data_IF_312603288850
#
_entry.id   IF_312603288850
#
_cell.length_a   1.000
_cell.length_b   1.000
_cell.length_c   1.000
_cell.angle_alpha   90.00
_cell.angle_beta   90.00
_cell.angle_gamma   90.00
#
_symmetry.space_group_name_H-M   'P 1'
#
loop_
_entity.id
_entity.type
_entity.pdbx_description
1 polymer ?
#
# COMPACT_ATOMS: atom_id res chain seq x y z
N UNK A 1 22.41 23.56 51.77
CA UNK A 1 22.43 23.73 49.91
C UNK A 1 22.29 21.91 49.48
N UNK A 2 22.54 21.02 49.36
CA UNK A 2 22.16 19.91 48.76
C UNK A 2 21.18 19.38 48.36
N UNK A 3 20.20 19.67 49.19
CA UNK A 3 18.61 19.06 48.93
C UNK A 3 17.66 20.17 47.76
N UNK A 4 17.90 21.04 47.99
CA UNK A 4 17.95 21.78 46.90
C UNK A 4 17.72 21.80 45.55
N UNK A 5 19.57 21.18 45.66
CA UNK A 5 20.21 21.32 44.06
C UNK A 5 19.35 20.07 43.54
N UNK A 6 19.26 18.57 44.46
CA UNK A 6 19.03 17.78 44.21
C UNK A 6 17.50 17.36 43.74
N UNK A 7 16.57 18.27 44.10
CA UNK A 7 15.35 18.23 43.63
C UNK A 7 14.81 19.42 42.44
N UNK A 8 15.97 20.24 42.05
CA UNK A 8 15.79 20.74 41.09
C UNK A 8 15.99 19.96 39.88
N UNK A 9 16.80 19.17 40.10
CA UNK A 9 17.80 18.30 39.25
C UNK A 9 16.52 17.19 38.84
N UNK A 10 16.00 16.19 39.54
CA UNK A 10 14.97 15.66 39.15
C UNK A 10 13.97 16.54 38.50
N UNK A 11 12.93 17.76 38.88
CA UNK A 11 12.47 17.82 38.03
C UNK A 11 12.67 18.76 36.75
N UNK A 12 14.28 19.15 36.59
CA UNK A 12 14.57 19.17 35.17
C UNK A 12 14.44 17.94 34.38
N UNK A 13 14.65 16.79 35.03
CA UNK A 13 15.22 15.38 34.35
C UNK A 13 13.46 15.57 34.12
N UNK A 14 12.34 15.35 35.35
CA UNK A 14 11.47 14.90 35.06
C UNK A 14 10.37 15.79 33.65
N UNK A 15 10.66 17.15 33.72
CA UNK A 15 10.45 18.19 32.32
C UNK A 15 10.75 17.72 31.31
N UNK A 16 12.47 17.55 30.88
CA UNK A 16 12.74 17.05 29.96
C UNK A 16 11.85 15.31 29.51
N UNK A 17 12.45 14.49 30.39
CA UNK A 17 11.68 13.48 30.26
C UNK A 17 10.11 13.81 29.28
N UNK A 18 9.34 14.60 29.99
CA UNK A 18 7.88 14.99 29.55
C UNK A 18 8.28 15.38 27.95
N UNK A 19 8.93 16.52 27.83
CA UNK A 19 9.02 17.07 26.50
C UNK A 19 9.75 16.45 25.19
N UNK A 20 10.53 14.72 25.86
CA UNK A 20 10.78 13.95 24.93
C UNK A 20 9.98 13.04 24.55
N UNK A 21 9.26 12.81 25.45
CA UNK A 21 7.92 12.16 25.28
C UNK A 21 6.54 12.58 24.44
N UNK A 22 6.49 14.43 24.97
CA UNK A 22 5.61 14.60 23.83
C UNK A 22 6.15 14.59 22.50
N UNK A 23 7.34 15.38 22.24
CA UNK A 23 8.15 15.03 20.58
C UNK A 23 8.11 13.64 19.92
N UNK A 24 8.45 12.79 20.65
CA UNK A 24 7.94 11.26 20.35
C UNK A 24 6.45 11.07 20.15
N UNK A 25 5.83 11.22 20.72
CA UNK A 25 4.56 11.11 20.61
C UNK A 25 4.16 12.10 19.08
N UNK A 26 4.44 13.14 18.81
CA UNK A 26 4.09 14.30 17.87
C UNK A 26 4.66 13.36 16.61
N UNK A 27 6.06 12.51 16.72
CA UNK A 27 6.54 12.16 15.89
C UNK A 27 6.08 11.15 15.22
N UNK A 28 5.64 9.95 15.95
CA UNK A 28 4.90 9.17 15.70
C UNK A 28 3.58 9.44 15.26
N UNK A 29 2.69 9.92 15.94
CA UNK A 29 1.11 10.65 15.25
C UNK A 29 1.47 11.34 13.45
N UNK A 30 2.58 11.85 13.28
CA UNK A 30 2.37 12.51 11.61
C UNK A 30 2.17 11.77 11.04
N UNK A 31 1.58 10.32 10.94
CA UNK A 31 1.53 9.56 9.61
C UNK A 31 0.08 8.92 9.83
N UNK A 32 -0.87 8.89 8.99
CA UNK A 32 -1.47 7.88 8.65
C UNK A 32 -1.40 6.96 7.50
N UNK A 33 -1.63 5.63 7.90
CA UNK A 33 -1.50 4.89 7.05
C UNK A 33 -3.02 4.15 6.61
N UNK A 34 -3.61 4.07 5.39
CA UNK A 34 -4.48 3.75 4.72
C UNK A 34 -4.19 2.18 3.56
N UNK A 35 -4.82 1.09 4.18
CA UNK A 35 -4.52 0.49 2.85
C UNK A 35 -6.29 0.31 2.31
N UNK A 36 -5.99 0.00 0.74
CA UNK A 36 -7.00 0.25 -0.22
C UNK A 36 -7.08 -0.81 -0.80
N UNK A 37 -7.67 -2.12 -0.89
CA UNK A 37 -7.61 -3.32 -1.30
C UNK A 37 -8.20 -2.97 -2.97
N UNK A 38 -7.75 -3.87 -3.99
CA UNK A 38 -8.03 -4.35 -5.39
C UNK A 38 -9.09 -4.94 -5.47
N UNK A 39 -9.16 -5.18 -6.75
CA UNK A 39 -11.02 -5.87 -7.11
C UNK A 39 -11.48 -7.06 -6.81
N UNK A 40 -12.15 -7.00 -6.29
CA UNK A 40 -13.01 -8.24 -5.16
C UNK A 40 -13.68 -9.27 -6.78
N UNK A 41 -13.98 -8.65 -7.87
CA UNK A 41 -14.91 -9.22 -8.49
C UNK A 41 -15.04 -11.03 -9.46
N UNK A 42 -13.75 -11.62 -9.15
CA UNK A 42 -13.50 -13.03 -8.86
C UNK A 42 -12.94 -13.78 -7.54
N UNK A 43 -12.37 -12.98 -7.11
CA UNK A 43 -11.92 -13.38 -5.60
C UNK A 43 -13.09 -14.55 -4.73
N UNK A 44 -14.03 -13.94 -4.51
CA UNK A 44 -15.38 -14.41 -3.98
C UNK A 44 -15.52 -16.00 -4.69
N UNK A 45 -15.64 -16.18 -5.63
CA UNK A 45 -16.00 -17.36 -6.98
C UNK A 45 -14.69 -17.78 -6.79
N UNK A 46 -13.36 -17.83 -7.29
CA UNK A 46 -12.30 -18.76 -6.76
C UNK A 46 -11.70 -19.47 -5.25
N UNK A 47 -12.15 -18.22 -4.38
CA UNK A 47 -12.40 -18.78 -3.32
C UNK A 47 -13.75 -18.91 -2.42
N UNK A 48 -14.75 -19.27 -2.68
CA UNK A 48 -16.18 -19.60 -2.57
C UNK A 48 -16.06 -21.52 -2.38
N UNK A 49 -15.28 -22.04 -2.62
CA UNK A 49 -15.01 -23.29 -2.47
C UNK A 49 -14.01 -23.58 -1.40
N UNK A 50 -13.33 -22.27 -0.72
CA UNK A 50 -12.77 -22.31 0.46
C UNK A 50 -13.44 -21.76 2.08
N UNK A 51 -13.74 -22.46 2.60
CA UNK A 51 -14.17 -21.84 4.12
C UNK A 51 -13.32 -20.94 4.25
N UNK A 52 -13.88 -19.20 4.83
CA UNK A 52 -13.59 -18.68 5.70
C UNK A 52 -12.55 -17.28 4.51
N UNK A 53 -12.40 -17.73 3.46
CA UNK A 53 -11.41 -17.19 2.55
C UNK A 53 -12.28 -15.93 1.83
N UNK A 54 -14.00 -15.58 1.97
CA UNK A 54 -14.24 -14.31 1.85
C UNK A 54 -13.95 -13.25 3.02
N UNK A 55 -13.84 -13.95 4.15
CA UNK A 55 -13.74 -13.20 5.00
C UNK A 55 -12.80 -12.81 5.51
N UNK A 56 -11.74 -13.28 5.28
CA UNK A 56 -9.53 -13.20 4.69
C UNK A 56 -9.67 -11.76 3.73
N UNK A 57 -10.56 -11.37 2.96
CA UNK A 57 -10.32 -10.35 1.84
C UNK A 57 -11.08 -9.24 2.14
N UNK A 58 -12.28 -9.49 3.62
CA UNK A 58 -13.51 -8.82 3.34
C UNK A 58 -12.82 -7.46 4.16
N UNK A 59 -13.27 -6.06 3.76
CA UNK A 59 -12.66 -4.64 4.54
C UNK A 59 -14.28 -4.13 4.52
N UNK A 60 -14.71 -3.79 5.67
CA UNK A 60 -16.04 -2.81 5.89
C UNK A 60 -16.10 -1.46 4.82
N UNK A 61 -17.23 -1.54 4.37
CA UNK A 61 -17.32 -0.10 3.53
C UNK A 61 -16.33 0.71 4.57
N UNK A 62 -15.68 2.18 3.52
CA UNK A 62 -15.73 3.23 4.44
C UNK A 62 -14.30 2.74 5.10
N UNK A 63 -13.50 3.99 5.72
CA UNK A 63 -12.38 3.66 7.01
C UNK A 63 -12.57 2.95 8.27
N UNK A 64 -11.56 2.11 8.18
CA UNK A 64 -11.66 1.14 9.30
C UNK A 64 -10.58 1.04 10.01
N UNK A 65 -10.12 0.94 11.39
CA UNK A 65 -9.05 0.90 12.33
C UNK A 65 -8.75 -0.50 12.06
N UNK A 66 -7.52 -0.96 11.27
CA UNK A 66 -7.36 -2.36 10.70
C UNK A 66 -6.61 -3.27 12.80
N UNK A 67 -7.02 -2.56 13.38
CA UNK A 67 -7.42 -3.18 14.76
C UNK A 67 -8.50 -3.79 15.11
N UNK A 68 -9.62 -3.53 14.46
CA UNK A 68 -11.18 -3.74 14.68
C UNK A 68 -11.63 -4.42 13.32
N UNK A 69 -10.45 -4.86 12.42
CA UNK A 69 -11.08 -6.35 11.66
C UNK A 69 -10.63 -7.80 12.70
N UNK A 70 -10.70 -8.49 11.93
CA UNK A 70 -10.79 -10.25 12.17
C UNK A 70 -9.15 -10.20 12.20
N UNK A 71 -8.56 -10.82 12.84
CA UNK A 71 -6.74 -11.21 13.16
C UNK A 71 -6.62 -11.45 12.01
N UNK A 72 -7.38 -12.43 11.15
CA UNK A 72 -7.15 -13.42 9.44
C UNK A 72 -7.15 -12.69 8.69
N UNK A 73 -7.61 -11.60 8.88
CA UNK A 73 -7.99 -10.09 7.97
C UNK A 73 -6.77 -9.88 7.01
N UNK A 74 -6.54 -10.00 5.98
CA UNK A 74 -5.53 -9.31 4.96
C UNK A 74 -5.04 -8.18 5.03
N UNK A 75 -5.79 -7.62 5.48
CA UNK A 75 -5.49 -5.85 5.64
C UNK A 75 -5.36 -5.62 6.97
N UNK A 76 -5.19 -6.42 8.19
CA UNK A 76 -4.59 -6.36 9.10
C UNK A 76 -3.05 -7.39 9.05
N UNK A 77 -2.76 -8.39 8.41
CA UNK A 77 -1.81 -9.10 8.70
C UNK A 77 -0.80 -8.26 7.82
N UNK A 78 -1.16 -7.22 6.65
CA UNK A 78 -0.55 -6.27 6.34
C UNK A 78 0.15 -5.49 7.01
N UNK A 79 -0.66 -4.65 7.52
CA UNK A 79 -0.45 -3.84 8.14
C UNK A 79 0.52 -4.06 9.51
N UNK A 80 -0.06 -5.33 10.16
CA UNK A 80 1.41 -6.10 11.41
C UNK A 80 3.10 -6.33 10.31
N UNK A 81 2.89 -6.38 9.41
CA UNK A 81 4.02 -6.77 8.52
C UNK A 81 4.47 -5.53 8.34
N UNK A 82 3.76 -4.29 7.97
CA UNK A 82 4.42 -3.11 7.55
C UNK A 82 5.00 -2.70 8.83
N UNK A 83 4.36 -2.67 9.79
CA UNK A 83 4.55 -1.51 11.33
C UNK A 83 5.94 -2.64 11.69
N UNK A 84 5.85 -4.35 11.78
CA UNK A 84 6.64 -4.86 12.09
C UNK A 84 7.83 -4.65 11.70
N UNK A 85 8.18 -3.98 10.48
CA UNK A 85 9.45 -4.00 9.68
C UNK A 85 9.92 -2.36 9.18
N UNK A 86 9.01 -1.57 9.63
CA UNK A 86 9.48 -0.04 9.55
C UNK A 86 8.43 0.82 10.94
N UNK A 87 8.62 0.53 11.57
CA UNK A 87 7.89 1.33 12.58
C UNK A 87 7.97 2.66 12.70
N UNK A 88 8.99 3.22 11.90
CA UNK A 88 9.08 4.77 11.45
C UNK A 88 7.78 4.80 10.48
N UNK A 89 7.86 4.01 9.69
CA UNK A 89 7.10 4.76 8.56
C UNK A 89 5.67 4.31 9.09
N UNK A 90 5.54 2.65 9.31
CA UNK A 90 3.71 2.42 9.06
C UNK A 90 3.99 2.51 11.37
N UNK A 91 2.96 2.99 11.09
CA UNK A 91 2.23 3.25 12.95
C UNK A 91 0.72 2.21 13.01
N UNK A 92 1.33 1.25 13.98
CA UNK A 92 0.05 0.19 13.68
C UNK A 92 -1.62 0.85 13.96
N UNK A 93 -1.32 1.99 15.31
CA UNK A 93 -2.20 2.42 15.56
C UNK A 93 -2.87 3.43 14.99
N UNK A 94 -2.43 3.97 13.83
CA UNK A 94 -2.63 4.83 13.01
C UNK A 94 -2.96 4.49 11.64
N UNK A 95 -3.30 2.93 11.84
CA UNK A 95 -3.60 2.23 10.29
C UNK A 95 -4.91 2.07 10.24
N UNK A 96 -5.16 2.29 9.35
CA UNK A 96 -6.88 1.85 8.21
C UNK A 96 -6.61 0.98 7.42
N UNK A 97 -8.20 0.14 7.30
CA UNK A 97 -8.32 -0.33 5.88
C UNK A 97 -9.48 0.18 5.22
N UNK A 98 -9.95 1.15 3.87
CA UNK A 98 -10.83 1.45 3.56
C UNK A 98 -11.19 0.09 2.48
N UNK A 99 -12.51 -0.37 2.90
CA UNK A 99 -13.59 -1.20 1.83
C UNK A 99 -14.46 -0.61 1.05
N UNK A 100 -14.52 -0.75 -0.27
CA UNK A 100 -15.13 -0.41 -1.51
C UNK A 100 -15.92 -1.52 -2.40
N UNK A 101 -16.53 -1.45 -3.36
CA UNK A 101 -17.41 -2.33 -4.27
C UNK A 101 -16.44 -3.19 -4.71
N UNK A 102 -15.26 -3.16 -4.71
CA UNK A 102 -14.26 -3.80 -5.74
C UNK A 102 -14.61 -3.73 -7.46
N UNK A 103 -15.72 -3.18 -7.73
CA UNK A 103 -15.79 -3.15 -9.08
C UNK A 103 -15.23 -2.03 -10.43
N UNK A 104 -14.69 -2.80 -11.03
CA UNK A 104 -14.14 -2.35 -12.08
C UNK A 104 -14.15 -1.15 -13.16
N UNK A 105 -15.34 -0.90 -13.10
CA UNK A 105 -16.10 0.44 -13.69
C UNK A 105 -15.16 1.78 -13.32
N UNK A 106 -14.71 2.88 -14.38
CA UNK A 106 -14.42 4.12 -13.84
C UNK A 106 -15.28 4.55 -12.90
N UNK A 107 -16.60 5.12 -12.99
CA UNK A 107 -17.78 5.79 -12.03
C UNK A 107 -17.96 4.92 -10.79
N UNK A 108 -17.48 4.08 -10.38
CA UNK A 108 -17.45 2.96 -9.35
C UNK A 108 -15.98 3.61 -8.48
N UNK A 109 -15.09 3.36 -9.50
CA UNK A 109 -13.61 3.74 -8.62
C UNK A 109 -13.72 5.33 -8.39
N UNK A 110 -14.56 6.52 -9.65
CA UNK A 110 -14.04 7.67 -9.13
C UNK A 110 -15.33 7.91 -7.87
N UNK A 111 -16.67 7.21 -7.52
CA UNK A 111 -17.41 6.75 -7.06
C UNK A 111 -16.58 6.98 -5.35
N UNK A 112 -15.76 5.52 -4.99
CA UNK A 112 -15.17 5.45 -4.10
C UNK A 112 -14.15 6.11 -3.83
N UNK A 113 -13.42 6.94 -4.54
CA UNK A 113 -12.76 7.88 -4.23
C UNK A 113 -12.86 8.82 -3.95
N UNK A 114 -14.02 9.66 -4.07
CA UNK A 114 -14.96 10.57 -3.61
C UNK A 114 -15.37 10.23 -2.47
N UNK A 115 -15.80 8.87 -1.91
CA UNK A 115 -16.21 8.58 -0.36
C UNK A 115 -14.46 8.18 0.29
N UNK A 116 -13.41 7.80 -0.32
CA UNK A 116 -12.62 7.71 0.54
C UNK A 116 -12.43 9.50 0.64
N UNK A 117 -12.37 10.15 -0.02
CA UNK A 117 -11.91 11.44 0.55
C UNK A 117 -12.44 12.31 1.65
N UNK A 118 -13.38 11.91 1.63
CA UNK A 118 -14.77 12.64 2.68
C UNK A 118 -13.80 12.20 4.23
N UNK A 119 -13.62 10.81 3.85
CA UNK A 119 -13.62 10.05 4.62
C UNK A 119 -11.81 10.44 5.36
N UNK A 120 -11.29 10.65 4.18
CA UNK A 120 -9.90 11.10 5.00
C UNK A 120 -9.53 12.44 5.51
N UNK A 121 -10.29 13.23 4.66
CA UNK A 121 -10.55 14.93 5.28
C UNK A 121 -11.01 14.72 6.73
N UNK A 122 -11.98 13.99 7.01
CA UNK A 122 -12.87 13.91 8.62
C UNK A 122 -11.41 13.51 9.01
N UNK A 123 -10.98 12.41 8.86
CA UNK A 123 -9.94 11.56 10.08
C UNK A 123 -8.65 12.57 9.89
N UNK A 124 -8.26 13.32 9.27
CA UNK A 124 -7.17 14.38 9.23
C UNK A 124 -7.39 15.19 10.15
N UNK A 125 -8.55 15.70 10.26
CA UNK A 125 -9.34 16.80 11.30
C UNK A 125 -9.46 16.47 12.74
N UNK A 126 -9.45 15.23 12.67
CA UNK A 126 -9.54 14.73 14.23
C UNK A 126 -8.45 14.12 14.29
N UNK A 127 -7.87 14.07 13.57
CA UNK A 127 -6.00 13.82 14.03
C UNK A 127 -5.16 14.78 14.46
N UNK A 128 -5.52 16.01 13.96
CA UNK A 128 -5.13 17.36 13.75
C UNK A 128 -5.72 18.31 15.21
N UNK A 129 -7.28 17.86 15.31
CA UNK A 129 -7.73 18.23 16.93
C UNK A 129 -7.04 17.62 18.11
N UNK A 130 -6.79 16.11 17.69
CA UNK A 130 -6.42 15.42 18.75
C UNK A 130 -4.83 15.55 19.36
N UNK A 131 -3.48 15.78 18.72
CA UNK A 131 -2.77 15.93 18.15
C UNK A 131 -1.92 17.46 17.94
N UNK A 132 -2.72 18.10 17.66
CA UNK A 132 -1.87 19.51 17.26
C UNK A 132 -1.35 19.33 16.11
N UNK A 133 -1.49 18.42 15.01
CA UNK A 133 -0.49 18.09 13.90
C UNK A 133 -1.50 17.86 12.68
N UNK A 134 -1.40 18.31 11.45
CA UNK A 134 -2.17 17.68 10.31
C UNK A 134 -1.13 16.26 9.89
N UNK A 135 -1.79 15.32 9.68
CA UNK A 135 -0.78 14.00 9.28
C UNK A 135 -0.82 14.46 8.36
N UNK A 136 0.56 13.65 7.62
CA UNK A 136 1.00 12.99 6.11
C UNK A 136 -0.35 11.52 5.82
N UNK A 137 -1.09 11.44 5.08
CA UNK A 137 -1.87 10.34 4.89
C UNK A 137 -0.99 9.36 4.01
N UNK A 138 -0.78 8.22 4.07
CA UNK A 138 -0.20 7.55 3.29
C UNK A 138 -0.99 6.39 2.80
N UNK A 139 -1.10 6.28 1.39
CA UNK A 139 -2.24 5.04 1.24
C UNK A 139 -1.63 4.32 0.47
N UNK A 140 -1.60 3.06 0.91
CA UNK A 140 -0.94 1.59 0.38
C UNK A 140 -2.00 0.86 -0.36
N UNK A 141 -1.98 1.04 -1.49
CA UNK A 141 -3.23 -0.11 -2.37
C UNK A 141 -2.00 -0.72 -3.62
N UNK A 142 -3.46 -1.27 -3.91
CA UNK A 142 -3.01 -2.99 -4.24
C UNK A 142 -3.81 -2.71 -5.35
N UNK A 143 -3.55 -3.15 -6.62
CA UNK A 143 -3.90 -3.63 -8.04
C UNK A 143 -5.05 -2.06 -8.67
N UNK A 144 -6.55 -2.48 -9.11
CA UNK A 144 -7.11 -1.38 -8.84
C UNK A 144 -7.53 -0.30 -7.72
N UNK A 145 -6.86 -0.90 -6.62
CA UNK A 145 -7.17 0.11 -5.63
C UNK A 145 -6.00 1.19 -5.45
N UNK A 146 -5.40 0.93 -6.43
CA UNK A 146 -4.11 1.81 -7.36
C UNK A 146 -5.04 3.14 -7.84
N UNK A 147 -5.78 2.70 -8.75
CA UNK A 147 -7.02 3.84 -9.48
C UNK A 147 -7.70 4.74 -8.36
N UNK A 148 -8.25 4.17 -7.62
CA UNK A 148 -9.25 4.59 -6.67
C UNK A 148 -8.42 5.87 -5.36
N UNK A 149 -7.22 5.30 -5.18
CA UNK A 149 -6.47 6.42 -5.00
C UNK A 149 -5.67 7.98 -5.46
N UNK A 150 -5.83 6.98 -7.27
CA UNK A 150 -5.28 8.34 -7.61
C UNK A 150 -6.35 8.82 -7.92
N UNK A 151 -7.44 8.77 -7.84
CA UNK A 151 -8.81 9.23 -8.40
C UNK A 151 -9.19 10.66 -7.27
N UNK A 152 -8.00 10.46 -6.12
CA UNK A 152 -8.26 11.47 -5.00
C UNK A 152 -7.96 12.52 -5.42
N UNK A 153 -7.03 12.66 -6.51
CA UNK A 153 -6.70 14.00 -7.12
C UNK A 153 -7.62 15.00 -7.48
N UNK A 154 -8.70 14.29 -7.66
CA UNK A 154 -10.07 15.04 -8.30
C UNK A 154 -10.80 15.73 -6.86
N UNK A 155 -10.64 15.25 -5.78
CA UNK A 155 -11.56 15.27 -4.84
C UNK A 155 -10.77 16.18 -3.33
N UNK A 156 -10.06 16.14 -3.05
CA UNK A 156 -8.85 16.15 -2.37
C UNK A 156 -8.50 17.45 -1.93
N UNK A 157 -8.63 18.20 -0.67
CA UNK A 157 -8.50 19.67 -0.66
C UNK A 157 -6.63 20.14 -0.58
N UNK A 158 -6.39 21.01 -1.36
CA UNK A 158 -5.27 21.43 -1.61
C UNK A 158 -4.18 21.13 0.21
N UNK A 159 -4.93 21.27 0.79
CA UNK A 159 -3.87 21.28 2.46
C UNK A 159 -3.61 19.78 2.68
N UNK A 160 -4.77 18.94 2.28
CA UNK A 160 -4.15 17.51 2.65
C UNK A 160 -2.80 16.63 1.86
N UNK A 161 -2.27 16.19 2.69
CA UNK A 161 -0.96 15.61 1.95
C UNK A 161 -1.22 14.16 1.91
N UNK A 162 -1.03 13.72 0.64
CA UNK A 162 -0.89 12.33 0.43
C UNK A 162 0.29 11.82 -0.32
N UNK A 163 0.96 10.51 0.23
CA UNK A 163 1.71 9.70 -0.32
C UNK A 163 0.89 8.73 -0.75
N UNK A 164 1.86 7.86 -1.94
CA UNK A 164 0.57 7.04 -2.61
C UNK A 164 2.15 5.87 -2.60
N UNK A 165 1.58 4.74 -2.00
CA UNK A 165 1.98 3.47 -2.36
C UNK A 165 1.07 2.88 -3.46
N UNK A 166 1.49 2.37 -5.22
CA UNK A 166 0.76 1.80 -5.62
C UNK A 166 1.31 0.36 -5.98
N UNK A 167 1.00 -0.50 -5.54
CA UNK A 167 1.47 -2.04 -5.66
C UNK A 167 0.54 -2.78 -6.85
N UNK A 168 1.20 -3.20 -8.31
CA UNK A 168 0.59 -3.22 -8.97
C UNK A 168 -0.54 -2.83 -10.02
N UNK A 169 -0.19 -1.44 -9.65
CA UNK A 169 -1.62 -0.47 -10.01
C UNK A 169 -2.12 -0.44 -11.37
N UNK A 170 -2.88 -0.74 -12.37
CA UNK A 170 -2.26 -0.78 -13.80
C UNK A 170 -2.52 0.52 -14.04
N UNK A 171 -1.59 1.22 -14.62
CA UNK A 171 -2.26 2.33 -15.25
C UNK A 171 -2.89 3.16 -16.23
N UNK A 172 -3.97 3.66 -15.93
CA UNK A 172 -4.72 3.98 -17.30
C UNK A 172 -4.69 5.23 -17.42
N UNK A 173 -5.05 5.36 -18.88
CA UNK A 173 -4.60 6.82 -19.55
C UNK A 173 -5.60 7.62 -18.44
N UNK A 174 -6.50 7.47 -18.50
CA UNK A 174 -7.67 8.37 -17.29
C UNK A 174 -6.83 8.53 -16.14
N UNK A 175 -5.99 8.31 -15.79
CA UNK A 175 -5.27 8.27 -14.36
C UNK A 175 -4.14 8.59 -14.26
N UNK A 176 -3.12 8.67 -15.35
CA UNK A 176 -2.06 9.05 -15.57
C UNK A 176 -1.54 10.21 -15.35
N UNK A 177 -2.26 10.86 -15.80
CA UNK A 177 -1.74 12.56 -15.47
C UNK A 177 -2.46 13.02 -13.82
N UNK A 178 -2.76 12.43 -13.08
CA UNK A 178 -3.18 12.49 -11.71
C UNK A 178 -1.77 12.09 -10.90
N UNK A 179 -1.10 11.89 -11.10
CA UNK A 179 0.34 11.79 -10.18
C UNK A 179 0.85 13.10 -10.65
N UNK A 180 0.62 13.78 -11.44
CA UNK A 180 0.93 15.23 -11.43
C UNK A 180 0.01 16.43 -10.27
N UNK A 181 -1.18 15.98 -9.71
CA UNK A 181 -1.72 16.23 -8.62
C UNK A 181 -0.80 16.93 -7.58
N UNK A 182 -1.18 18.15 -7.04
CA UNK A 182 -0.67 18.96 -6.07
C UNK A 182 -0.74 17.94 -4.78
N UNK A 183 -1.40 17.40 -4.56
CA UNK A 183 -2.16 16.54 -3.41
C UNK A 183 -1.39 15.71 -3.01
N UNK A 184 -0.66 15.45 -4.17
CA UNK A 184 0.27 13.58 -3.72
C UNK A 184 1.95 14.60 -3.52
N UNK A 185 2.12 14.44 -2.54
CA UNK A 185 3.72 14.92 -2.06
C UNK A 185 4.96 13.33 -2.59
N UNK A 186 4.33 12.16 -2.59
CA UNK A 186 5.47 11.21 -2.59
C UNK A 186 4.23 10.17 -3.64
N UNK A 187 4.66 9.24 -4.59
CA UNK A 187 4.17 8.15 -5.42
C UNK A 187 5.25 7.35 -5.75
N UNK A 188 4.99 6.15 -4.82
CA UNK A 188 5.89 4.84 -5.27
C UNK A 188 4.83 3.92 -6.24
N UNK A 189 5.70 3.72 -6.87
CA UNK A 189 5.20 2.62 -7.88
C UNK A 189 5.65 1.06 -7.96
N UNK A 190 5.43 0.43 -7.44
CA UNK A 190 5.88 -1.23 -7.05
C UNK A 190 5.29 -2.25 -8.35
N UNK A 191 5.82 -2.63 -9.07
CA UNK A 191 5.90 -3.57 -10.51
C UNK A 191 6.50 -4.69 -10.86
N UNK A 192 5.99 -5.63 -11.28
CA UNK A 192 7.06 -6.50 -11.82
C UNK A 192 6.80 -7.11 -13.15
N UNK A 193 7.96 -7.45 -13.86
CA UNK A 193 7.87 -8.39 -15.45
C UNK A 193 6.81 -8.75 -15.57
N UNK A 194 6.87 -10.16 -14.65
CA UNK A 194 5.97 -11.47 -14.74
C UNK A 194 4.27 -10.79 -14.08
N UNK A 195 3.75 -9.84 -13.70
CA UNK A 195 2.89 -9.36 -13.24
C UNK A 195 1.71 -9.29 -14.92
N UNK A 196 1.55 -10.21 -15.14
CA UNK A 196 0.33 -10.02 -16.20
C UNK A 196 -0.99 -8.85 -16.42
N UNK A 197 -1.58 -9.01 -15.00
CA UNK A 197 -3.15 -8.49 -14.87
C UNK A 197 -2.85 -7.25 -14.57
N UNK A 198 -1.79 -6.74 -14.14
CA UNK A 198 -1.06 -5.15 -14.00
C UNK A 198 -1.60 -4.36 -15.41
N UNK A 199 -1.24 -5.60 -16.77
CA UNK A 199 -1.33 -4.97 -18.15
C UNK A 199 -2.42 -5.05 -19.09
N UNK A 200 -2.97 -6.44 -18.78
CA UNK A 200 -3.88 -7.23 -19.44
C UNK A 200 -5.54 -6.33 -18.94
N UNK A 201 -5.72 -6.07 -18.06
CA UNK A 201 -6.58 -4.95 -17.80
C UNK A 201 -7.41 -4.15 -19.15
N UNK A 202 -8.18 -4.46 -19.50
CA UNK A 202 -9.10 -4.01 -20.96
C UNK A 202 -10.12 -3.03 -20.87
N UNK A 203 -9.19 -1.85 -20.77
CA UNK A 203 -9.84 -0.45 -20.42
C UNK A 203 -11.25 -0.29 -21.31
N UNK A 204 -11.16 -1.15 -22.81
CA UNK A 204 -12.41 -1.32 -23.51
C UNK A 204 -13.31 -1.63 -22.76
N UNK A 205 -13.80 -2.55 -21.83
CA UNK A 205 -14.83 -3.33 -21.42
C UNK A 205 -15.57 -2.36 -20.62
N UNK A 206 -15.03 -0.74 -20.15
CA UNK A 206 -15.40 -0.14 -18.84
C UNK A 206 -15.88 1.20 -19.81
N UNK A 207 -15.49 1.02 -21.00
CA UNK A 207 -15.55 2.21 -21.92
C UNK A 207 -16.99 2.21 -22.83
N UNK A 208 -18.06 3.00 -22.77
CA UNK A 208 -19.11 2.96 -23.68
C UNK A 208 -18.27 4.07 -24.60
N UNK A 209 -17.21 3.02 -25.59
CA UNK A 209 -16.77 3.45 -26.65
C UNK A 209 -17.48 3.49 -27.84
N UNK A 210 -18.07 4.87 -28.23
CA UNK A 210 -18.46 5.69 -29.60
C UNK A 210 -17.50 4.55 -30.79
N UNK A 211 -18.32 4.45 -32.08
CA UNK A 211 -17.58 3.91 -32.91
C UNK A 211 -16.99 5.18 -33.80
N UNK A 212 -15.65 4.87 -33.73
CA UNK A 212 -14.58 5.98 -34.10
C UNK A 212 -12.82 6.30 -33.28
N UNK A 213 -13.20 5.70 -32.04
CA UNK A 213 -12.49 6.11 -30.91
C UNK A 213 -11.27 4.92 -31.28
N UNK A 214 -11.21 4.46 -32.22
CA UNK A 214 -9.74 3.29 -32.64
C UNK A 214 -8.70 3.79 -32.33
N UNK A 215 -7.68 5.05 -31.69
CA UNK A 215 -6.98 5.16 -32.00
C UNK A 215 -6.51 5.58 -29.88
N UNK A 216 -7.52 4.77 -29.39
CA UNK A 216 -6.87 5.06 -27.94
C UNK A 216 -6.19 3.97 -27.50
N UNK A 217 -5.29 4.04 -26.49
CA UNK A 217 -4.36 2.92 -25.91
C UNK A 217 -5.75 1.62 -25.42
N UNK A 218 -5.26 0.70 -25.50
CA UNK A 218 -6.65 -0.88 -25.51
C UNK A 218 -5.92 -1.43 -23.80
N UNK A 219 -5.31 -0.99 -23.33
CA UNK A 219 -4.36 -1.88 -22.58
C UNK A 219 -3.69 -0.55 -21.53
N UNK A 220 -3.57 -1.05 -19.89
CA UNK A 220 -2.91 -0.45 -18.85
C UNK A 220 -1.29 -0.81 -19.27
N UNK A 221 -0.54 0.27 -18.67
CA UNK A 221 0.78 0.17 -18.37
C UNK A 221 0.95 -0.14 -17.28
N UNK A 222 2.11 -1.00 -17.13
CA UNK A 222 3.29 -0.50 -15.50
C UNK A 222 3.72 0.30 -14.97
N UNK A 223 3.95 1.28 -15.49
CA UNK A 223 4.53 2.57 -15.61
C UNK A 223 4.22 4.11 -15.73
N UNK A 224 4.02 4.88 -15.16
CA UNK A 224 3.79 5.89 -15.72
C UNK A 224 4.96 6.65 -16.62
N UNK A 225 4.76 7.46 -17.82
CA UNK A 225 5.73 8.13 -18.63
C UNK A 225 5.94 9.71 -18.50
N UNK A 226 5.77 9.84 -16.90
CA UNK A 226 6.01 11.14 -16.50
C UNK A 226 7.25 10.86 -15.47
N UNK A 227 8.58 12.13 -15.84
CA UNK A 227 9.75 12.31 -15.35
C UNK A 227 9.06 13.61 -14.17
N UNK A 228 8.80 13.04 -13.14
CA UNK A 228 9.23 14.43 -11.72
C UNK A 228 9.45 13.66 -10.79
N UNK A 229 9.55 14.47 -9.73
CA UNK A 229 10.49 14.48 -8.57
C UNK A 229 9.81 13.57 -7.51
N UNK A 230 8.79 13.62 -7.63
CA UNK A 230 7.75 12.91 -6.38
C UNK A 230 7.52 11.36 -7.06
N UNK A 231 7.82 10.88 -7.89
CA UNK A 231 7.54 9.99 -8.82
C UNK A 231 8.09 8.85 -8.87
N UNK A 232 8.57 8.23 -8.66
CA UNK A 232 9.25 6.81 -7.89
C UNK A 232 8.76 5.62 -8.30
N UNK A 233 9.50 4.68 -9.22
CA UNK A 233 9.02 3.35 -9.98
C UNK A 233 10.08 2.27 -9.81
N UNK A 234 9.57 1.10 -8.85
CA UNK A 234 10.49 -0.08 -8.99
C UNK A 234 9.86 -1.12 -9.79
N UNK A 235 10.55 -1.71 -10.88
CA UNK A 235 10.46 -3.07 -10.86
C UNK A 235 10.97 -3.94 -9.94
N UNK A 236 10.37 -5.00 -9.46
CA UNK A 236 11.02 -5.78 -8.48
C UNK A 236 10.69 -7.29 -8.69
N UNK A 237 12.00 -8.27 -8.42
CA UNK A 237 12.24 -9.47 -8.77
C UNK A 237 12.67 -10.01 -7.50
N UNK A 238 12.43 -11.19 -6.95
CA UNK A 238 13.26 -11.61 -5.84
C UNK A 238 13.80 -13.00 -5.97
N UNK A 239 15.26 -13.28 -5.67
CA UNK A 239 15.95 -13.66 -7.02
C UNK A 239 16.43 -14.22 -7.90
N UNK A 240 16.26 -13.26 -8.80
CA UNK A 240 16.21 -13.13 -9.79
C UNK A 240 15.17 -13.52 -10.70
N UNK A 241 13.72 -14.09 -10.40
CA UNK A 241 12.73 -14.06 -10.73
C UNK A 241 11.88 -13.11 -10.63
N UNK A 242 11.19 -12.57 -11.65
CA UNK A 242 9.68 -11.87 -11.58
C UNK A 242 8.29 -12.72 -10.81
N UNK A 243 7.45 -11.77 -10.33
CA UNK A 243 6.59 -12.35 -9.79
C UNK A 243 5.02 -11.95 -10.50
N UNK A 244 4.27 -12.55 -9.98
CA UNK A 244 2.63 -12.36 -10.67
C UNK A 244 2.16 -11.63 -10.06
N UNK A 245 1.09 -11.41 -10.30
CA UNK A 245 -0.16 -10.43 -9.56
C UNK A 245 -0.43 -10.70 -7.91
N UNK A 246 -0.54 -12.02 -7.96
CA UNK A 246 -0.91 -12.53 -6.49
C UNK A 246 0.48 -12.86 -5.64
N UNK A 247 2.13 -13.07 -6.18
CA UNK A 247 2.93 -13.22 -5.75
C UNK A 247 3.43 -11.90 -5.13
N UNK A 248 3.57 -10.86 -5.98
CA UNK A 248 3.72 -9.03 -5.46
C UNK A 248 2.25 -8.99 -3.98
N UNK A 249 1.37 -9.46 -3.71
CA UNK A 249 0.64 -9.22 -3.22
C UNK A 249 0.96 -10.37 -1.84
N UNK A 250 1.13 -11.21 -1.94
CA UNK A 250 1.30 -12.09 -1.09
C UNK A 250 2.49 -12.54 -0.53
N UNK A 251 3.50 -12.71 -0.91
CA UNK A 251 5.06 -12.99 -1.03
C UNK A 251 5.81 -11.75 -1.13
N UNK A 252 5.37 -10.81 -1.32
CA UNK A 252 6.22 -9.83 -1.79
C UNK A 252 6.38 -8.51 -0.67
N UNK A 253 4.68 -8.66 -0.25
CA UNK A 253 4.55 -7.18 0.53
C UNK A 253 5.37 -7.01 2.08
N UNK A 254 5.49 -8.65 2.45
CA UNK A 254 6.97 -7.80 3.33
C UNK A 254 8.36 -7.51 3.05
N UNK A 255 8.66 -7.55 1.53
CA UNK A 255 9.54 -6.39 1.18
C UNK A 255 9.62 -4.98 0.86
N UNK A 256 8.10 -4.64 1.23
CA UNK A 256 8.03 -3.10 0.78
C UNK A 256 8.51 -2.30 1.35
N UNK A 257 7.97 -1.96 2.59
CA UNK A 257 8.98 -1.10 3.68
C UNK A 257 10.73 -0.96 3.02
N UNK A 258 11.45 -1.71 2.98
CA UNK A 258 12.86 -2.21 2.38
C UNK A 258 13.08 -1.59 1.25
N UNK A 259 11.66 -1.89 0.00
CA UNK A 259 12.00 -1.31 -1.39
C UNK A 259 12.02 0.41 -1.60
N UNK A 260 10.58 1.01 -0.29
CA UNK A 260 10.22 2.36 -0.17
C UNK A 260 11.73 2.95 0.61
N UNK A 261 12.24 2.13 1.43
CA UNK A 261 13.62 3.05 1.83
C UNK A 261 14.53 3.07 0.69
N UNK A 262 14.72 2.23 -0.15
CA UNK A 262 15.68 1.80 -0.93
C UNK A 262 15.47 3.45 -2.10
N UNK A 263 14.40 3.60 -2.32
CA UNK A 263 13.78 4.47 -3.58
C UNK A 263 14.08 6.01 -2.65
N UNK A 264 13.57 6.38 -1.46
CA UNK A 264 13.96 7.13 -0.68
C UNK A 264 15.58 7.89 -0.82
N UNK A 265 16.52 6.30 -0.75
CA UNK A 265 17.82 6.80 -1.01
C UNK A 265 18.79 7.19 -2.35
N UNK A 266 17.52 6.97 -3.27
CA UNK A 266 18.01 7.29 -4.57
C UNK A 266 17.26 9.13 -4.91
N UNK A 267 17.25 10.09 -3.56
CA UNK A 267 17.00 11.01 -3.82
C UNK A 267 17.40 11.64 -5.19
N UNK A 268 19.06 11.52 -5.28
CA UNK A 268 19.87 12.64 -5.74
C UNK A 268 20.48 11.92 -7.69
N UNK A 269 20.01 10.79 -7.49
CA UNK A 269 19.73 10.61 -8.86
C UNK A 269 18.67 11.21 -9.92
N UNK A 270 19.53 12.36 -10.35
CA UNK A 270 18.81 13.57 -11.30
C UNK A 270 18.35 13.00 -12.15
N UNK A 271 16.92 12.48 -12.59
CA UNK A 271 16.89 12.49 -14.08
C UNK A 271 16.11 10.91 -14.34
N UNK A 272 16.42 9.89 -13.46
CA UNK A 272 15.63 8.79 -13.43
C UNK A 272 14.55 8.76 -12.18
N UNK A 273 13.16 7.86 -12.80
CA UNK A 273 12.19 7.50 -11.99
C UNK A 273 12.12 6.10 -11.72
N UNK A 274 13.27 5.56 -12.65
CA UNK A 274 12.29 4.06 -12.45
C UNK A 274 13.73 3.03 -12.36
N UNK A 275 13.82 2.45 -11.92
CA UNK A 275 14.47 1.42 -11.03
C UNK A 275 14.50 -0.07 -10.91
N UNK A 276 15.29 -0.84 -11.10
CA UNK A 276 15.00 -2.70 -10.92
C UNK A 276 15.64 -2.67 -9.76
N UNK A 277 14.72 -3.54 -8.92
CA UNK A 277 15.22 -4.02 -7.72
C UNK A 277 15.29 -5.19 -7.96
N UNK A 278 16.06 -6.22 -7.56
CA UNK A 278 16.28 -7.68 -7.07
C UNK A 278 16.55 -7.88 -5.53
N UNK A 279 15.72 -8.60 -4.68
CA UNK A 279 15.42 -8.77 -3.28
C UNK A 279 16.03 -10.00 -3.23
N UNK A 280 16.80 -10.48 -2.33
CA UNK A 280 17.39 -11.82 -2.05
C UNK A 280 16.27 -11.35 -0.49
N UNK A 281 16.31 -13.04 -0.68
CA UNK A 281 15.07 -14.04 -0.09
C UNK A 281 15.65 -15.90 0.63
N UNK A 282 15.84 -16.00 1.00
CA UNK A 282 16.35 -17.13 1.71
C UNK A 282 14.80 -18.15 1.59
N UNK A 283 14.20 -17.45 2.44
CA UNK A 283 13.19 -18.42 1.98
C UNK A 283 11.85 -17.74 1.52
N UNK A 284 12.36 -17.38 0.35
CA UNK A 284 10.97 -17.11 -0.94
C UNK A 284 10.55 -18.64 -1.35
N UNK A 285 9.77 -19.00 -1.53
CA UNK A 285 9.32 -20.19 -1.59
C UNK A 285 8.83 -20.20 -3.14
N UNK A 286 9.88 -20.64 -3.87
CA UNK A 286 9.84 -20.85 -5.26
C UNK A 286 9.25 -21.85 -5.75
N UNK A 287 8.07 -20.94 -6.25
CA UNK A 287 6.83 -21.98 -6.63
C UNK A 287 6.90 -21.78 -7.89
N UNK A 288 8.60 -22.70 -8.46
CA UNK A 288 8.56 -23.15 -9.82
C UNK A 288 7.55 -23.92 -10.51
N UNK A 289 6.52 -23.68 -10.82
CA UNK A 289 5.38 -24.85 -11.30
C UNK A 289 4.53 -25.63 -10.31
N UNK A 290 4.02 -25.16 -9.40
CA UNK A 290 2.91 -25.44 -8.37
C UNK A 290 2.43 -23.96 -8.43
N UNK A 291 1.17 -24.58 -9.01
CA UNK A 291 -0.21 -23.59 -8.94
C UNK A 291 -0.80 -23.04 -7.72
N UNK A 292 -0.74 -21.86 -6.93
CA UNK A 292 -0.99 -21.30 -5.84
C UNK A 292 -2.60 -21.94 -5.35
N UNK A 293 -3.50 -21.95 -6.18
CA UNK A 293 -4.36 -23.13 -6.10
C UNK A 293 -3.81 -24.67 -4.96
N UNK A 294 -2.98 -25.21 -5.15
CA UNK A 294 -2.26 -26.25 -4.70
C UNK A 294 -2.09 -26.02 -3.53
N UNK A 295 -1.68 -24.93 -3.15
CA UNK A 295 -0.91 -24.78 -1.75
C UNK A 295 -1.96 -24.08 -0.98
N UNK A 296 -2.77 -23.00 -1.80
CA UNK A 296 -4.18 -23.08 -0.91
C UNK A 296 -5.27 -24.11 -0.64
N UNK A 297 -5.08 -25.38 -1.51
CA UNK A 297 -6.29 -26.57 -1.27
C UNK A 297 -5.81 -27.42 -0.46
N UNK A 298 -4.20 -26.67 0.33
CA UNK A 298 -3.48 -28.26 1.04
C UNK A 298 -3.33 -29.48 0.59
N UNK A 299 -2.94 -29.25 -0.84
CA UNK A 299 -2.71 -30.55 -1.56
C UNK A 299 -1.04 -30.89 -1.89
N UNK A 300 -0.40 -29.94 -1.42
CA UNK A 300 1.03 -30.29 -0.85
C UNK A 300 0.82 -30.79 0.35
N UNK A 301 1.22 -32.09 -0.18
CA UNK A 301 1.71 -33.19 1.00
C UNK A 301 3.41 -32.98 1.15
N UNK A 302 3.58 -32.41 2.40
CA UNK A 302 5.11 -32.95 2.52
C UNK A 302 6.08 -32.44 1.52
N UNK A 303 6.07 -30.93 1.82
CA UNK A 303 7.74 -30.29 1.86
C UNK A 303 8.44 -30.76 3.52
N UNK A 304 8.90 -31.54 2.93
CA UNK A 304 10.25 -32.58 4.22
C UNK A 304 10.36 -31.50 5.04
N UNK A 305 10.20 -32.09 6.42
CA UNK A 305 10.77 -31.82 7.31
C UNK A 305 12.09 -32.71 7.65
N UNK A 306 12.87 -32.57 6.54
CA UNK A 306 14.22 -33.15 6.94
C UNK A 306 15.14 -32.65 5.96
N UNK A 307 15.44 -30.96 6.98
CA UNK A 307 16.86 -30.59 7.13
C UNK A 307 16.69 -29.53 8.66
N UNK A 308 17.02 -30.39 9.37
CA UNK A 308 18.15 -30.25 10.64
C UNK A 308 18.53 -31.17 11.40
N UNK A 309 19.43 -31.95 10.61
CA UNK A 309 20.75 -32.39 11.41
C UNK A 309 21.74 -32.83 10.41
N UNK A 310 22.77 -32.67 10.92
CA UNK A 310 24.31 -32.34 10.38
C UNK A 310 24.79 -32.03 9.76
N UNK A 311 26.14 -30.59 10.67
CA UNK A 311 26.92 -30.53 10.11
C UNK A 311 27.12 -28.95 10.62
#
# INVERSE_FOLDING_TARGET
MQKQTFVAIILIGFIGAMFVHKQNIKRRSSVISVYVHGTLFNWRNLFASIPGAAELTYVPDGLTPVSDLDEKAVARCLAQDFCSRDKRRFVYDNFYAFGWSGKLSFEEREKSAKFLSQELVKLAHEHEERYGIQPIIRLVSFSHGGNVALNLAQFLPKDIQVELVLIACPVQPETENFVLADCFTKIYVISSLNDFAQVADPLNIYRNLKRGDAKKQVLSQRFFNHNVDKLKQACVSVNGTYLGHLELFQLFNKHIPAVLNRLDALTDIKGSTKFYFDVEDKYFPFLNGVNVIDVLKGRVKDLDEGLLDDE
#
